data_IF_947276188837
#
_entry.id   IF_947276188837
#
_cell.length_a   1.000
_cell.length_b   1.000
_cell.length_c   1.000
_cell.angle_alpha   90.00
_cell.angle_beta   90.00
_cell.angle_gamma   90.00
#
_symmetry.space_group_name_H-M   'P 1'
#
loop_
_entity.id
_entity.type
_entity.pdbx_description
1 polymer ?
#
# COMPACT_ATOMS: atom_id res chain seq x y z
N UNK A 1 3.24 -31.73 -16.04
CA UNK A 1 3.13 -31.82 -15.18
C UNK A 1 2.78 -31.07 -13.71
N UNK A 2 3.76 -30.09 -13.07
CA UNK A 2 3.93 -29.84 -12.43
C UNK A 2 3.64 -27.77 -12.80
N UNK A 3 4.72 -27.76 -13.90
CA UNK A 3 4.24 -26.20 -14.40
C UNK A 3 2.88 -26.08 -14.85
N UNK A 4 2.17 -27.13 -15.38
CA UNK A 4 1.23 -27.01 -16.01
C UNK A 4 -0.19 -26.99 -14.92
N UNK A 5 0.37 -27.43 -13.76
CA UNK A 5 -0.69 -27.22 -12.95
C UNK A 5 -0.17 -25.89 -11.75
N UNK A 6 0.38 -25.33 -12.31
CA UNK A 6 0.80 -23.83 -11.64
C UNK A 6 -0.13 -22.80 -12.61
N UNK A 7 0.14 -23.28 -13.92
CA UNK A 7 -0.53 -22.18 -14.70
C UNK A 7 -2.25 -22.27 -14.79
N UNK A 8 -2.70 -23.32 -14.86
CA UNK A 8 -3.85 -23.48 -14.46
C UNK A 8 -4.49 -22.92 -12.89
N UNK A 9 -3.80 -23.09 -12.15
CA UNK A 9 -4.07 -22.43 -10.56
C UNK A 9 -4.14 -20.63 -11.27
N UNK A 10 -2.90 -20.43 -11.66
CA UNK A 10 -2.64 -19.10 -12.01
C UNK A 10 -3.87 -18.44 -12.92
N UNK A 11 -4.41 -19.28 -14.02
CA UNK A 11 -5.50 -18.79 -14.73
C UNK A 11 -6.54 -18.60 -13.72
N UNK A 12 -6.86 -19.65 -13.02
CA UNK A 12 -8.06 -20.04 -11.62
C UNK A 12 -8.10 -18.40 -10.86
N UNK A 13 -7.17 -18.27 -10.33
CA UNK A 13 -6.48 -17.08 -9.95
C UNK A 13 -7.20 -15.72 -10.79
N UNK A 14 -6.41 -15.41 -11.49
CA UNK A 14 -6.90 -14.40 -12.48
C UNK A 14 -8.18 -14.38 -13.25
N UNK A 15 -8.93 -15.69 -13.28
CA UNK A 15 -10.53 -15.67 -13.48
C UNK A 15 -10.91 -14.89 -12.09
N UNK A 16 -11.04 -15.30 -10.98
CA UNK A 16 -12.00 -14.56 -10.34
C UNK A 16 -11.45 -13.17 -9.75
N UNK A 17 -10.22 -12.75 -10.29
CA UNK A 17 -10.14 -11.46 -10.52
C UNK A 17 -10.70 -10.61 -11.66
N UNK A 18 -10.71 -11.85 -12.87
CA UNK A 18 -11.31 -11.29 -13.81
C UNK A 18 -12.99 -11.06 -13.82
N UNK A 19 -13.71 -11.74 -13.23
CA UNK A 19 -15.01 -11.41 -12.79
C UNK A 19 -15.24 -9.59 -12.15
N UNK A 20 -14.00 -9.09 -11.29
CA UNK A 20 -14.56 -7.86 -10.55
C UNK A 20 -13.67 -6.65 -11.42
N UNK A 21 -12.49 -7.76 -12.16
CA UNK A 21 -11.97 -5.89 -13.25
C UNK A 21 -11.54 -6.60 -14.64
N UNK A 22 -12.82 -6.41 -15.52
CA UNK A 22 -13.15 -7.46 -16.92
C UNK A 22 -12.30 -6.51 -17.71
N UNK A 23 -11.03 -7.59 -17.86
CA UNK A 23 -9.74 -7.33 -18.50
C UNK A 23 -10.43 -8.07 -20.33
N UNK A 24 -10.49 -7.11 -20.81
CA UNK A 24 -10.55 -7.41 -21.85
C UNK A 24 -9.84 -8.04 -22.93
N UNK A 25 -9.77 -9.40 -23.07
CA UNK A 25 -8.51 -10.65 -23.81
C UNK A 25 -8.66 -9.89 -25.34
N UNK A 26 -9.09 -9.04 -25.86
CA UNK A 26 -9.59 -8.90 -27.26
C UNK A 26 -7.88 -8.80 -27.64
N UNK A 27 -7.17 -9.32 -27.92
CA UNK A 27 -5.86 -8.96 -28.65
C UNK A 27 -5.92 -8.26 -30.12
N UNK A 28 -7.01 -7.76 -30.48
CA UNK A 28 -7.34 -6.90 -31.40
C UNK A 28 -7.09 -4.97 -30.96
N UNK A 29 -6.74 -5.17 -30.05
CA UNK A 29 -6.60 -3.71 -29.57
C UNK A 29 -5.77 -3.03 -30.46
N UNK A 30 -5.62 -2.65 -31.12
CA UNK A 30 -4.41 -1.90 -31.82
C UNK A 30 -4.34 -0.71 -31.58
N UNK A 31 -4.84 -0.34 -30.31
CA UNK A 31 -4.23 1.15 -29.72
C UNK A 31 -4.82 1.19 -28.41
N UNK A 32 -3.48 1.22 -27.59
CA UNK A 32 -3.83 1.35 -26.05
C UNK A 32 -3.93 2.81 -25.82
N UNK A 33 -4.60 3.54 -24.58
CA UNK A 33 -4.92 4.55 -24.09
C UNK A 33 -4.16 4.79 -22.94
N UNK A 34 -3.87 6.03 -22.55
CA UNK A 34 -3.71 5.85 -20.83
C UNK A 34 -3.83 7.49 -20.36
N UNK A 35 -4.70 7.99 -19.94
CA UNK A 35 -5.84 9.12 -19.27
C UNK A 35 -6.08 10.21 -21.18
N UNK A 36 -6.41 8.83 -22.23
CA UNK A 36 -6.81 9.35 -23.21
C UNK A 36 -5.62 10.02 -24.40
N UNK A 37 -4.20 9.57 -23.92
CA UNK A 37 -3.14 9.91 -24.62
C UNK A 37 -2.87 8.35 -25.38
N UNK A 38 -2.79 8.40 -26.54
CA UNK A 38 -2.13 6.85 -27.03
C UNK A 38 -0.84 6.73 -26.85
N UNK A 39 -0.64 5.28 -26.70
CA UNK A 39 0.76 4.76 -26.14
C UNK A 39 1.94 4.92 -26.81
N UNK A 40 1.48 5.17 -28.25
CA UNK A 40 2.88 5.74 -29.00
C UNK A 40 3.25 7.39 -28.80
N UNK A 41 2.51 7.76 -28.13
CA UNK A 41 2.55 9.38 -28.10
C UNK A 41 2.83 9.80 -26.07
N UNK A 42 3.31 8.69 -25.69
CA UNK A 42 3.39 9.17 -24.35
C UNK A 42 4.80 9.44 -24.28
N UNK A 43 5.27 10.33 -23.40
CA UNK A 43 6.39 11.07 -22.91
C UNK A 43 6.66 10.07 -21.73
N UNK A 44 8.09 10.64 -21.02
CA UNK A 44 9.09 9.53 -20.11
C UNK A 44 8.02 9.70 -19.03
N UNK A 45 7.45 10.86 -18.39
CA UNK A 45 6.86 11.29 -16.94
C UNK A 45 5.32 10.28 -17.07
N UNK A 46 4.67 10.36 -18.27
CA UNK A 46 3.38 9.20 -18.19
C UNK A 46 4.13 7.83 -18.18
N UNK A 47 4.79 7.07 -19.00
CA UNK A 47 5.58 5.99 -19.00
C UNK A 47 5.81 5.70 -17.25
N UNK A 48 6.40 7.00 -16.54
CA UNK A 48 6.50 6.37 -14.98
C UNK A 48 5.37 6.44 -14.39
N UNK A 49 4.43 7.11 -14.33
CA UNK A 49 3.10 7.27 -14.22
C UNK A 49 2.61 5.54 -14.26
N UNK A 50 2.63 5.20 -15.12
CA UNK A 50 1.85 3.63 -15.21
C UNK A 50 2.66 2.84 -14.88
N UNK A 51 4.05 2.87 -14.80
CA UNK A 51 4.57 1.99 -13.89
C UNK A 51 4.46 2.10 -12.26
N UNK A 52 4.18 3.12 -12.11
CA UNK A 52 4.28 3.69 -10.61
C UNK A 52 2.60 3.24 -10.23
N UNK A 53 1.78 3.30 -11.01
CA UNK A 53 -0.07 2.74 -10.79
C UNK A 53 0.12 1.14 -10.62
N UNK A 54 0.81 0.40 -11.40
CA UNK A 54 1.04 -0.87 -11.63
C UNK A 54 1.77 -1.13 -10.63
N UNK A 55 2.61 -0.39 -9.69
CA UNK A 55 3.67 -0.58 -8.57
C UNK A 55 2.98 -0.55 -7.22
N UNK A 56 2.10 0.38 -7.31
CA UNK A 56 1.01 0.82 -5.75
C UNK A 56 -0.15 -0.13 -6.18
N UNK A 57 -0.91 -0.45 -7.07
CA UNK A 57 -1.89 -1.70 -7.34
C UNK A 57 -1.44 -2.84 -7.12
N UNK A 58 -0.15 -3.53 -7.19
CA UNK A 58 1.11 -4.55 -6.62
C UNK A 58 0.76 -4.33 -4.87
N UNK A 59 1.32 -3.16 -4.58
CA UNK A 59 1.79 -3.86 -3.12
C UNK A 59 0.64 -3.46 -2.55
N UNK A 60 -0.38 -2.80 -2.87
CA UNK A 60 -1.97 -2.76 -1.90
C UNK A 60 -2.25 -4.11 -2.64
N UNK A 61 -2.19 -5.26 -3.32
CA UNK A 61 -2.60 -6.11 -3.03
C UNK A 61 -1.97 -7.27 -3.02
N UNK A 62 -0.91 -6.96 -2.66
CA UNK A 62 0.46 -7.86 -1.99
C UNK A 62 0.06 -7.70 -0.71
N UNK A 63 -0.39 -6.94 0.26
CA UNK A 63 -0.45 -6.67 1.25
C UNK A 63 -1.62 -7.16 2.01
N UNK A 64 -2.11 -6.83 1.25
CA UNK A 64 -3.65 -7.32 1.11
C UNK A 64 -4.08 -8.99 1.48
N UNK A 65 -2.93 -9.21 0.37
CA UNK A 65 -2.89 -10.95 0.40
C UNK A 65 -2.29 -11.39 1.13
N UNK A 66 -1.12 -10.47 2.02
CA UNK A 66 -0.25 -11.27 2.89
C UNK A 66 -0.86 -11.12 4.26
N UNK A 67 -2.01 -10.16 4.46
CA UNK A 67 -2.51 -9.92 6.08
C UNK A 67 -3.48 -11.14 5.97
N UNK A 68 -4.40 -11.65 4.84
CA UNK A 68 -5.01 -12.87 4.75
C UNK A 68 -4.43 -14.44 4.78
N UNK A 69 -3.33 -14.20 4.62
CA UNK A 69 -2.40 -15.32 4.56
C UNK A 69 -2.08 -15.49 6.11
N UNK A 70 -1.77 -14.32 7.06
CA UNK A 70 -0.97 -14.36 8.35
C UNK A 70 -2.05 -14.15 9.25
N UNK A 71 -3.27 -13.55 8.94
CA UNK A 71 -3.97 -13.32 9.87
C UNK A 71 -4.79 -14.62 10.30
N UNK A 72 -4.77 -14.87 11.54
CA UNK A 72 -5.92 -16.27 12.24
C UNK A 72 -7.39 -16.12 11.85
N UNK A 73 -8.13 -17.14 11.90
CA UNK A 73 -9.78 -17.07 11.39
C UNK A 73 -10.53 -16.53 12.07
N UNK A 74 -10.07 -15.74 13.16
CA UNK A 74 -10.34 -15.02 14.34
C UNK A 74 -10.34 -13.30 14.73
N UNK A 75 -9.84 -12.61 13.45
CA UNK A 75 -9.43 -11.20 13.61
C UNK A 75 -10.72 -10.26 13.48
N UNK A 76 -10.93 -9.62 13.93
CA UNK A 76 -12.10 -8.22 13.44
C UNK A 76 -11.42 -7.88 12.42
N UNK A 77 -12.26 -7.35 11.55
CA UNK A 77 -12.28 -6.58 10.44
C UNK A 77 -11.25 -5.41 10.28
N UNK A 78 -10.16 -5.35 10.52
CA UNK A 78 -9.48 -3.98 10.40
C UNK A 78 -9.25 -3.67 8.66
N UNK A 79 -10.14 -2.42 8.88
CA UNK A 79 -9.51 -1.41 7.68
C UNK A 79 -8.29 -1.29 6.66
N UNK A 80 -7.69 -2.69 6.59
CA UNK A 80 -6.55 -2.65 5.79
C UNK A 80 -6.41 -1.55 4.88
N UNK A 81 -7.60 -0.75 4.11
CA UNK A 81 -7.80 0.01 3.23
C UNK A 81 -6.77 1.48 3.73
N UNK A 82 -7.20 1.70 4.72
CA UNK A 82 -6.27 2.30 5.56
C UNK A 82 -5.07 2.59 5.87
N UNK A 83 -4.26 1.08 5.29
CA UNK A 83 -2.88 1.82 4.97
C UNK A 83 -2.20 2.21 3.95
N UNK A 84 -3.12 2.68 2.91
CA UNK A 84 -2.63 3.03 2.10
C UNK A 84 -3.42 4.56 1.42
N UNK A 85 -3.09 5.71 0.91
CA UNK A 85 -3.94 7.01 0.11
C UNK A 85 -4.81 6.02 -0.75
N UNK A 86 -6.05 7.15 -0.95
CA UNK A 86 -7.20 6.56 -1.66
C UNK A 86 -7.88 4.47 -1.71
N UNK A 87 -7.17 4.29 -0.01
CA UNK A 87 -7.14 2.96 -0.07
C UNK A 87 -8.93 2.16 -0.56
N UNK A 88 -9.51 3.02 -0.33
CA UNK A 88 -10.81 2.79 -0.84
C UNK A 88 -11.34 2.54 -1.88
N UNK A 89 -10.22 3.44 -3.01
CA UNK A 89 -10.45 2.98 -4.56
C UNK A 89 -10.16 1.58 -5.14
N UNK A 90 -10.73 1.30 -6.38
CA UNK A 90 -10.34 -0.22 -6.71
C UNK A 90 -8.78 -0.17 -7.46
N UNK A 91 -8.20 -1.27 -7.73
CA UNK A 91 -7.43 -1.44 -8.68
C UNK A 91 -7.47 -0.44 -9.76
N UNK A 92 -6.58 0.05 -10.57
CA UNK A 92 -7.01 0.75 -11.70
C UNK A 92 -7.44 2.02 -11.43
N UNK A 93 -8.03 2.68 -9.93
CA UNK A 93 -8.54 3.72 -10.28
C UNK A 93 -7.97 4.64 -9.05
N UNK A 94 -6.55 4.54 -9.05
CA UNK A 94 -5.57 4.88 -8.17
C UNK A 94 -5.45 6.16 -8.96
N UNK A 95 -5.51 7.61 -8.22
CA UNK A 95 -5.30 9.17 -8.59
C UNK A 95 -3.90 9.21 -8.41
N UNK A 96 -3.35 9.56 -9.56
CA UNK A 96 -1.50 9.96 -10.17
C UNK A 96 -0.85 10.60 -8.98
N UNK A 97 -2.14 11.93 -8.77
CA UNK A 97 -1.65 12.76 -7.68
C UNK A 97 -1.75 12.60 -6.15
N UNK A 98 -2.10 11.19 -6.28
CA UNK A 98 -1.58 10.31 -4.57
C UNK A 98 -0.22 9.68 -4.58
N UNK A 99 1.07 10.20 -5.47
CA UNK A 99 1.81 9.12 -5.65
C UNK A 99 2.79 9.64 -4.64
N UNK A 100 3.17 10.69 -4.48
CA UNK A 100 3.94 11.24 -3.32
C UNK A 100 3.53 11.63 -1.98
N UNK A 101 2.25 10.74 -1.18
CA UNK A 101 1.69 10.74 -0.55
C UNK A 101 1.76 9.35 0.05
N UNK A 102 1.05 8.88 1.44
CA UNK A 102 1.01 7.66 2.00
C UNK A 102 2.23 7.81 2.63
N UNK A 103 2.86 6.22 2.24
CA UNK A 103 4.43 5.64 2.67
C UNK A 103 5.17 6.18 1.68
N UNK A 104 4.79 7.10 0.83
CA UNK A 104 5.83 7.74 -0.12
C UNK A 104 5.94 8.96 -0.19
N UNK A 105 5.36 9.81 1.24
CA UNK A 105 5.22 11.45 1.32
C UNK A 105 6.74 11.76 2.11
N UNK A 106 7.15 12.66 1.87
CA UNK A 106 8.74 13.25 2.42
C UNK A 106 8.65 13.62 3.23
N UNK A 107 7.25 14.05 4.21
CA UNK A 107 7.43 14.38 5.73
C UNK A 107 6.82 13.22 6.59
N UNK A 108 7.51 12.70 7.55
CA UNK A 108 7.21 11.75 7.96
C UNK A 108 6.00 11.84 8.92
N UNK A 109 5.76 13.02 9.65
CA UNK A 109 3.71 13.25 10.22
C UNK A 109 2.82 12.93 9.03
N UNK A 110 2.92 12.77 7.46
CA UNK A 110 2.39 12.57 6.52
C UNK A 110 1.79 11.07 6.41
N UNK A 111 3.40 10.38 6.89
CA UNK A 111 3.48 9.06 6.74
C UNK A 111 2.98 8.75 8.11
N UNK A 112 3.06 8.95 8.83
CA UNK A 112 2.96 8.66 10.03
C UNK A 112 1.41 7.75 10.22
N UNK A 113 0.28 8.30 10.11
CA UNK A 113 -0.90 7.50 9.75
C UNK A 113 -0.82 6.00 9.15
N UNK A 114 -0.49 6.09 7.90
CA UNK A 114 -0.43 4.63 7.35
C UNK A 114 0.54 3.79 7.94
N UNK A 115 1.97 4.30 8.28
CA UNK A 115 2.56 3.68 9.16
C UNK A 115 2.33 2.55 10.61
N UNK A 116 1.36 3.48 10.97
CA UNK A 116 0.33 3.33 12.37
C UNK A 116 -0.61 2.20 11.42
N UNK A 117 -1.59 2.50 10.72
CA UNK A 117 -2.53 1.57 9.85
C UNK A 117 -1.52 0.32 9.92
N UNK A 118 -0.60 0.54 9.20
CA UNK A 118 0.13 -0.49 9.12
C UNK A 118 0.74 -1.76 10.24
N UNK A 119 0.87 -0.94 10.75
CA UNK A 119 1.54 -1.92 12.38
C UNK A 119 0.15 -2.29 13.06
N UNK A 120 -0.75 -2.03 13.24
CA UNK A 120 -2.13 -2.34 13.95
C UNK A 120 -2.32 -3.69 12.91
N UNK A 121 -2.66 -3.25 11.49
CA UNK A 121 -2.53 -4.29 10.42
C UNK A 121 -1.51 -5.59 11.33
N UNK A 122 -0.28 -5.38 10.75
CA UNK A 122 0.92 -6.87 11.27
C UNK A 122 0.74 -7.07 12.51
N UNK A 123 0.17 -6.12 13.51
CA UNK A 123 -0.29 -6.68 15.32
C UNK A 123 -0.92 -8.40 15.07
N UNK A 124 -2.05 -8.24 14.08
CA UNK A 124 -3.00 -9.47 13.94
C UNK A 124 -2.52 -10.45 13.53
N UNK A 125 -1.11 -10.17 12.85
CA UNK A 125 -0.65 -11.53 12.23
C UNK A 125 0.34 -12.43 13.16
N UNK A 126 0.16 -14.28 12.81
CA UNK A 126 1.27 -14.93 13.52
C UNK A 126 2.56 -14.40 13.51
N UNK A 127 2.82 -15.40 14.60
CA UNK A 127 4.54 -15.19 14.46
C UNK A 127 4.89 -13.52 14.91
N UNK A 128 3.76 -12.60 15.56
CA UNK A 128 4.39 -10.86 15.37
C UNK A 128 5.54 -10.84 16.55
N UNK A 129 6.76 -10.40 16.45
CA UNK A 129 7.81 -9.77 17.02
C UNK A 129 7.22 -9.25 18.62
N UNK A 130 7.83 -9.22 19.38
CA UNK A 130 7.57 -8.57 20.59
C UNK A 130 7.71 -6.74 20.76
N UNK A 131 8.96 -6.31 19.90
CA UNK A 131 9.71 -5.01 19.85
C UNK A 131 8.04 -4.44 19.37
N UNK A 132 7.60 -4.77 17.98
CA UNK A 132 6.43 -4.40 17.56
C UNK A 132 4.90 -4.49 18.21
N UNK A 133 4.76 -4.81 19.56
CA UNK A 133 3.68 -4.93 20.20
C UNK A 133 3.31 -4.01 20.80
N UNK A 134 4.16 -3.44 22.05
CA UNK A 134 4.40 -3.09 23.13
C UNK A 134 4.54 -1.56 23.80
N UNK A 135 4.74 -0.42 22.77
CA UNK A 135 4.78 1.08 22.86
C UNK A 135 3.57 1.30 22.25
N UNK A 136 2.84 1.94 23.30
CA UNK A 136 1.36 3.06 23.03
C UNK A 136 2.19 3.87 23.65
N UNK A 137 2.29 5.21 22.80
CA UNK A 137 2.98 6.19 23.45
C UNK A 137 1.85 7.90 23.92
N UNK A 138 1.24 7.67 24.90
CA UNK A 138 0.20 8.81 25.31
C UNK A 138 0.82 10.21 25.05
N UNK A 139 2.12 10.61 25.35
CA UNK A 139 2.70 11.64 24.93
C UNK A 139 2.73 12.23 23.35
N UNK A 140 2.62 10.88 22.69
CA UNK A 140 2.98 10.75 20.80
C UNK A 140 4.65 10.55 20.56
N UNK A 141 4.44 10.43 19.55
CA UNK A 141 5.93 10.09 18.81
C UNK A 141 6.86 11.42 18.74
N UNK A 142 8.03 11.16 18.31
CA UNK A 142 8.93 12.11 17.99
C UNK A 142 9.21 11.19 16.80
N UNK A 143 9.64 12.46 15.87
CA UNK A 143 10.63 12.18 14.32
C UNK A 143 11.36 11.13 14.77
N UNK A 144 12.12 10.88 15.77
CA UNK A 144 13.30 9.83 15.82
C UNK A 144 12.91 8.66 16.13
N UNK A 145 11.31 8.49 17.09
CA UNK A 145 10.88 7.34 17.27
C UNK A 145 10.16 6.98 16.16
N UNK A 146 8.93 7.64 15.76
CA UNK A 146 8.66 7.44 14.55
C UNK A 146 9.33 6.39 13.46
N UNK A 147 10.60 7.18 13.10
CA UNK A 147 11.90 6.84 12.23
C UNK A 147 12.09 4.89 12.85
N UNK A 148 12.19 4.45 13.97
CA UNK A 148 12.45 3.41 14.55
C UNK A 148 11.22 2.32 13.92
N UNK A 149 10.00 2.81 14.07
CA UNK A 149 8.98 2.22 14.22
C UNK A 149 8.40 1.85 12.56
N UNK A 150 9.00 3.03 11.69
CA UNK A 150 8.70 2.91 10.51
C UNK A 150 9.68 1.84 9.82
N UNK A 151 10.85 1.53 10.47
CA UNK A 151 12.14 0.64 10.27
C UNK A 151 11.56 -0.63 10.23
N UNK A 152 11.10 -0.90 11.90
CA UNK A 152 10.76 -2.37 12.40
C UNK A 152 9.31 -2.67 11.38
N UNK A 153 8.19 -1.77 11.03
CA UNK A 153 7.59 -2.34 10.49
C UNK A 153 7.86 -2.36 9.07
N UNK A 154 8.58 -1.85 8.21
CA UNK A 154 9.18 -2.33 6.96
C UNK A 154 10.18 -3.17 7.17
N UNK A 155 10.98 -3.52 7.82
CA UNK A 155 11.30 -5.21 8.12
C UNK A 155 10.67 -5.97 8.35
N UNK A 156 9.75 -6.23 9.18
CA UNK A 156 9.08 -6.97 9.40
C UNK A 156 7.85 -6.90 8.38
N UNK A 157 7.59 -6.20 7.64
CA UNK A 157 7.10 -6.18 6.15
C UNK A 157 7.81 -7.11 5.17
N UNK A 158 8.91 -7.23 5.17
CA UNK A 158 9.96 -7.39 3.98
C UNK A 158 10.30 -9.15 4.27
N UNK A 159 10.19 -9.04 5.17
CA UNK A 159 10.66 -10.70 6.25
C UNK A 159 9.70 -11.52 5.86
N UNK A 160 8.41 -11.24 6.31
CA UNK A 160 7.17 -12.01 6.59
C UNK A 160 6.18 -12.19 4.54
N UNK A 161 6.89 -11.04 3.70
CA UNK A 161 6.50 -11.44 2.29
C UNK A 161 7.03 -12.03 1.77
N UNK A 162 8.75 -12.28 1.54
CA UNK A 162 10.15 -13.09 1.35
C UNK A 162 9.33 -14.24 1.58
N UNK A 163 8.80 -14.48 3.45
CA UNK A 163 8.64 -15.75 3.94
C UNK A 163 7.28 -16.88 2.96
N UNK A 164 6.27 -15.81 2.45
CA UNK A 164 5.37 -15.97 1.62
C UNK A 164 5.34 -16.16 0.49
N UNK A 165 6.08 -15.43 -0.44
CA UNK A 165 5.86 -15.21 -1.32
C UNK A 165 7.29 -15.39 -2.15
N UNK A 166 8.76 -15.64 -1.60
CA UNK A 166 9.37 -16.33 -2.16
C UNK A 166 10.19 -15.00 -3.11
N UNK A 167 9.76 -13.85 -2.85
CA UNK A 167 10.82 -12.40 -3.60
C UNK A 167 10.86 -11.08 -2.81
N UNK A 168 11.30 -10.69 -3.25
CA UNK A 168 11.27 -8.96 -2.67
C UNK A 168 10.21 -8.38 -3.02
N UNK A 169 9.21 -7.95 -2.03
CA UNK A 169 8.02 -6.85 -2.23
C UNK A 169 8.65 -5.72 -3.44
N UNK A 170 7.36 -5.74 -4.34
CA UNK A 170 7.23 -4.16 -4.64
C UNK A 170 7.03 -2.88 -3.88
N UNK A 171 7.52 -2.01 -3.27
CA UNK A 171 7.92 -1.11 -2.42
C UNK A 171 7.11 0.61 -3.26
N UNK A 172 6.08 1.10 -2.71
CA UNK A 172 5.65 2.04 -2.96
C UNK A 172 6.58 3.55 -3.14
N UNK A 173 6.99 4.11 -4.81
CA UNK A 173 8.02 5.11 -4.79
C UNK A 173 7.43 6.30 -5.04
N UNK A 174 8.24 7.19 -4.90
CA UNK A 174 7.51 8.51 -5.39
C UNK A 174 7.92 8.84 -6.91
N UNK A 175 7.21 9.74 -7.57
CA UNK A 175 7.19 10.46 -9.08
C UNK A 175 8.18 11.50 -8.77
N UNK A 176 9.21 12.13 -9.64
CA UNK A 176 10.17 12.90 -9.55
C UNK A 176 9.23 14.53 -10.45
N UNK A 177 8.33 14.04 -10.64
CA UNK A 177 7.54 15.05 -11.53
C UNK A 177 6.54 15.38 -10.67
N UNK A 178 5.95 16.73 -11.18
CA UNK A 178 3.94 16.54 -10.15
C UNK A 178 3.54 16.21 -11.23
N UNK A 179 2.80 15.76 -10.25
CA UNK A 179 1.47 14.60 -10.90
C UNK A 179 -0.19 15.22 -10.88
N UNK A 180 -0.50 15.95 -9.95
CA UNK A 180 -1.27 16.91 -9.99
C UNK A 180 -1.40 17.43 -8.58
N UNK A 181 -1.87 18.93 -9.35
CA UNK A 181 -2.35 19.99 -8.11
C UNK A 181 -3.57 19.70 -7.18
N UNK A 182 -4.64 18.84 -7.73
CA UNK A 182 -5.91 19.01 -7.78
C UNK A 182 -6.10 17.60 -6.37
N UNK A 183 -5.12 17.00 -6.17
CA UNK A 183 -5.36 15.85 -5.13
C UNK A 183 -5.22 16.38 -3.94
N UNK A 184 -6.36 15.99 -2.84
CA UNK A 184 -6.63 16.53 -1.82
C UNK A 184 -6.70 15.04 -0.69
N UNK A 185 -5.34 14.75 0.06
CA UNK A 185 -5.67 13.15 0.77
C UNK A 185 -6.46 13.45 1.28
N UNK A 186 -6.76 12.37 1.97
CA UNK A 186 -7.89 11.80 2.79
C UNK A 186 -7.45 12.86 4.60
N UNK A 187 -8.52 13.35 4.89
CA UNK A 187 -8.51 14.10 6.27
C UNK A 187 -8.15 12.82 7.13
N UNK A 188 -6.49 12.72 7.48
CA UNK A 188 -6.94 11.95 8.87
C UNK A 188 -7.22 12.78 10.03
N UNK A 189 -7.99 12.14 11.58
CA UNK A 189 -7.99 12.57 12.48
C UNK A 189 -6.75 13.12 12.93
N UNK A 190 -5.79 13.75 12.47
CA UNK A 190 -4.16 14.27 13.21
C UNK A 190 -4.51 15.44 14.09
N UNK A 191 -4.54 15.14 15.62
CA UNK A 191 -4.49 15.84 16.77
C UNK A 191 -3.55 16.80 16.39
N UNK A 192 -3.69 17.82 16.10
CA UNK A 192 -2.78 18.96 16.20
C UNK A 192 -2.35 18.74 17.75
N UNK A 193 -0.94 18.46 17.98
CA UNK A 193 -0.78 18.64 19.34
C UNK A 193 -0.35 19.99 19.40
N UNK A 194 -0.31 20.74 20.26
CA UNK A 194 0.18 22.46 20.51
C UNK A 194 1.74 22.29 20.63
N UNK A 195 2.54 21.12 20.79
CA UNK A 195 3.94 20.71 20.59
C UNK A 195 4.30 20.94 19.30
N UNK A 196 4.81 21.48 18.66
CA UNK A 196 5.17 21.43 17.32
C UNK A 196 6.60 20.19 16.96
N UNK A 197 5.94 19.01 16.26
CA UNK A 197 6.96 18.03 15.54
C UNK A 197 6.55 16.69 16.54
N UNK A 198 5.32 16.39 17.18
CA UNK A 198 4.73 15.23 17.62
C UNK A 198 3.70 14.78 17.15
N UNK A 199 3.78 13.47 16.88
CA UNK A 199 2.33 12.89 16.62
C UNK A 199 1.59 12.15 17.39
N UNK A 200 0.32 11.87 17.49
CA UNK A 200 -0.38 11.01 18.31
C UNK A 200 -1.51 10.14 17.46
N UNK A 201 -1.24 9.38 17.53
CA UNK A 201 -2.24 8.12 17.00
C UNK A 201 -3.74 8.35 18.10
N UNK A 202 -4.57 8.64 17.52
CA UNK A 202 -5.78 8.59 18.62
C UNK A 202 -6.18 7.08 18.73
N UNK A 203 -6.03 6.16 17.11
CA UNK A 203 -6.07 5.06 17.59
C UNK A 203 -5.69 4.18 18.06
N UNK A 204 -4.56 4.67 18.78
CA UNK A 204 -3.28 3.35 19.59
C UNK A 204 -4.24 4.03 20.79
N UNK A 205 -5.17 5.00 21.48
CA UNK A 205 -5.08 5.44 22.39
C UNK A 205 -6.89 5.30 23.19
N UNK A 206 -7.38 4.48 22.07
CA UNK A 206 -8.72 3.86 22.41
C UNK A 206 -8.92 2.34 22.38
#
# INVERSE_FOLDING_TARGET
MAAEKRQIEVCKMMDGFMEELPLCTNNAVTSAFWHGKNYEALQQEECQEILWELAEVNFHCKFKALHQHTTGSNVQNLPIMCCFPDGDHLPGQLDIGAANYGLADPLWLHRAPYIFAMKKAMQTWEDMPPSLLSEVKTAGWTKKEFLLVEKMVANYYCDTFWQYFGHAPVLPWQLMHHTSEDYAPEAWPQMTTSCSGVYIDVEELS
#
